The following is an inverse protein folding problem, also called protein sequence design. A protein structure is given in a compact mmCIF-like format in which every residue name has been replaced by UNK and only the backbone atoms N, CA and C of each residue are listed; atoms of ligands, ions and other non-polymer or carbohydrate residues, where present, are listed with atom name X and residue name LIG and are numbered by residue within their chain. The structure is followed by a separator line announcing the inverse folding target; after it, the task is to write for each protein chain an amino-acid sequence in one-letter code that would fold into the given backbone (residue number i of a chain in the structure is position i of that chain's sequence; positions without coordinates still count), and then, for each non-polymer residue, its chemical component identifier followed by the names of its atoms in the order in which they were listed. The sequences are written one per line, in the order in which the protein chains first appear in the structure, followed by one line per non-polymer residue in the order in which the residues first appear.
data_IF_312513534142
#
_entry.id   IF_312513534142
#
_cell.length_a   1.000
_cell.length_b   1.000
_cell.length_c   1.000
_cell.angle_alpha   90.00
_cell.angle_beta   90.00
_cell.angle_gamma   90.00
#
_symmetry.space_group_name_H-M   'P 1'
#
loop_
_entity.id
_entity.type
_entity.pdbx_description
1 polymer ?
#
# COMPACT_ATOMS: atom_id res chain seq x y z
N UNK A 1 -6.79 -9.08 -30.24
CA UNK A 1 -7.91 -7.78 -31.24
C UNK A 1 -8.94 -7.64 -30.86
N UNK A 2 -9.28 -6.56 -31.17
CA UNK A 2 -10.27 -5.88 -30.73
C UNK A 2 -10.95 -6.03 -32.01
N UNK A 3 -12.29 -6.79 -31.90
CA UNK A 3 -12.76 -6.12 -33.12
C UNK A 3 -14.01 -5.71 -32.96
N UNK A 4 -14.06 -3.78 -33.19
CA UNK A 4 -15.10 -3.48 -34.05
C UNK A 4 -14.88 -1.98 -34.02
N UNK A 5 -15.33 -1.11 -34.83
CA UNK A 5 -14.82 0.53 -34.72
C UNK A 5 -15.89 1.07 -33.84
N UNK A 6 -14.95 1.59 -32.34
CA UNK A 6 -15.88 2.64 -31.93
C UNK A 6 -15.48 2.43 -30.13
N UNK A 7 -14.79 0.92 -30.11
CA UNK A 7 -13.79 0.51 -29.08
C UNK A 7 -12.87 1.58 -28.12
N UNK A 8 -12.81 2.69 -28.26
CA UNK A 8 -11.53 3.45 -26.95
C UNK A 8 -12.03 3.06 -25.79
N UNK A 9 -11.27 2.18 -25.19
CA UNK A 9 -11.45 1.57 -23.75
C UNK A 9 -10.73 2.73 -23.01
N UNK A 10 -11.21 3.79 -22.75
CA UNK A 10 -10.82 4.77 -21.97
C UNK A 10 -10.16 4.12 -20.65
N UNK A 11 -9.41 4.14 -19.76
CA UNK A 11 -8.68 4.18 -18.17
C UNK A 11 -9.76 4.39 -17.65
N UNK A 12 -10.29 3.75 -16.75
CA UNK A 12 -11.42 3.75 -15.82
C UNK A 12 -11.52 3.05 -14.56
N UNK A 13 -11.39 3.63 -13.03
CA UNK A 13 -11.27 3.34 -12.00
C UNK A 13 -12.78 2.82 -11.46
N UNK A 14 -12.79 1.73 -10.99
CA UNK A 14 -14.07 1.61 -10.01
C UNK A 14 -13.87 0.07 -8.97
N UNK A 15 -14.89 0.35 -8.23
CA UNK A 15 -14.92 -0.59 -7.13
C UNK A 15 -16.20 -1.97 -7.24
N UNK A 16 -15.23 -3.06 -7.83
CA UNK A 16 -15.98 -4.04 -7.66
C UNK A 16 -16.96 -4.74 -6.97
N UNK A 17 -16.71 -4.34 -5.97
CA UNK A 17 -17.49 -5.09 -4.54
C UNK A 17 -18.77 -4.33 -4.09
N UNK A 18 -18.80 -2.29 -4.41
CA UNK A 18 -19.71 -2.11 -4.30
C UNK A 18 -21.16 -2.61 -4.63
N UNK A 19 -22.35 -2.18 -3.79
CA UNK A 19 -23.37 -2.28 -4.13
C UNK A 19 -23.85 -1.47 -5.92
N UNK A 20 -24.68 -2.12 -6.71
CA UNK A 20 -24.92 -1.13 -8.09
C UNK A 20 -24.95 0.33 -8.14
N UNK A 21 -25.72 0.54 -7.03
CA UNK A 21 -26.42 1.64 -6.63
C UNK A 21 -25.49 2.87 -5.99
N UNK A 22 -23.96 2.34 -5.86
CA UNK A 22 -22.95 3.28 -5.15
C UNK A 22 -21.70 2.81 -5.84
N UNK A 23 -21.50 2.43 -7.00
CA UNK A 23 -20.49 2.55 -8.34
C UNK A 23 -19.54 3.61 -8.56
N UNK A 24 -18.46 3.54 -8.00
CA UNK A 24 -17.80 5.09 -7.91
C UNK A 24 -17.05 4.52 -9.32
N UNK A 25 -17.70 4.45 -10.63
CA UNK A 25 -17.20 4.23 -11.82
C UNK A 25 -16.32 5.80 -12.27
N UNK A 26 -14.70 5.89 -12.42
CA UNK A 26 -14.33 7.23 -12.77
C UNK A 26 -13.40 7.23 -14.18
N UNK A 27 -13.71 8.27 -15.14
CA UNK A 27 -13.02 8.22 -16.35
C UNK A 27 -11.72 9.60 -16.23
N UNK A 28 -11.68 10.32 -15.15
CA UNK A 28 -11.46 11.37 -15.48
C UNK A 28 -10.06 11.56 -15.03
N UNK A 29 -9.50 10.26 -14.95
CA UNK A 29 -7.79 9.64 -14.24
C UNK A 29 -7.62 10.00 -12.85
N UNK A 30 -8.90 10.14 -11.78
CA UNK A 30 -8.90 10.29 -10.52
C UNK A 30 -8.85 9.05 -10.17
N UNK A 31 -8.31 8.52 -9.13
CA UNK A 31 -9.09 6.67 -8.62
C UNK A 31 -9.29 7.05 -6.88
N UNK A 32 -10.16 5.45 -6.69
CA UNK A 32 -10.85 6.50 -5.66
C UNK A 32 -10.28 5.53 -4.41
N UNK A 33 -10.54 5.70 -3.44
CA UNK A 33 -9.54 6.04 -1.70
C UNK A 33 -9.19 4.45 -1.98
N UNK A 34 -7.89 4.44 -2.07
CA UNK A 34 -7.24 3.16 -1.48
C UNK A 34 -7.43 2.72 0.15
N UNK A 35 -8.09 1.76 0.35
CA UNK A 35 -7.85 1.30 1.14
C UNK A 35 -7.51 -0.72 1.73
N UNK A 36 -7.32 -0.44 2.86
CA UNK A 36 -7.41 -1.77 3.70
C UNK A 36 -8.21 -2.48 3.92
N UNK A 37 -8.08 -3.70 3.36
CA UNK A 37 -9.31 -4.45 3.39
C UNK A 37 -9.16 -5.80 3.75
N UNK A 38 -10.34 -6.45 3.36
CA UNK A 38 -10.34 -8.06 3.56
C UNK A 38 -9.72 -8.26 1.49
N UNK A 39 -9.41 -7.51 0.91
CA UNK A 39 -9.45 -7.67 -1.04
C UNK A 39 -8.54 -6.43 -1.08
N UNK A 40 -7.11 -6.02 -0.94
CA UNK A 40 -6.45 -4.56 -0.45
C UNK A 40 -6.15 -4.72 -2.12
N UNK A 41 -6.70 -3.42 -3.03
CA UNK A 41 -6.20 -3.22 -4.12
C UNK A 41 -7.37 -3.82 -5.40
N UNK A 42 -8.83 -4.50 -4.73
CA UNK A 42 -9.64 -4.56 -5.35
C UNK A 42 -10.44 -3.23 -5.68
N UNK A 43 -10.43 -2.58 -4.89
CA UNK A 43 -11.24 -1.28 -4.59
C UNK A 43 -11.17 -0.13 -5.81
N UNK A 44 -10.15 -0.59 -6.69
CA UNK A 44 -9.58 0.38 -7.26
C UNK A 44 -9.30 -0.46 -8.72
N UNK A 45 -10.49 -1.23 -9.44
CA UNK A 45 -10.26 -1.88 -10.87
C UNK A 45 -9.98 -1.21 -11.48
N UNK A 46 -9.10 -1.08 -12.40
CA UNK A 46 -8.38 -0.59 -13.45
C UNK A 46 -8.83 -1.30 -14.90
N UNK A 47 -9.43 -0.62 -15.63
CA UNK A 47 -9.76 -1.21 -17.23
C UNK A 47 -8.77 -0.65 -18.26
N UNK A 48 -7.57 -1.34 -18.62
CA UNK A 48 -6.95 -1.39 -19.42
C UNK A 48 -7.32 -1.12 -21.17
N UNK A 49 -6.31 -0.65 -21.49
CA UNK A 49 -6.97 -0.16 -23.15
C UNK A 49 -7.05 -1.56 -23.88
N UNK A 50 -6.69 -2.73 -23.87
CA UNK A 50 -7.16 -4.00 -24.33
C UNK A 50 -8.10 -4.75 -23.65
N UNK A 51 -9.06 -4.25 -22.60
CA UNK A 51 -10.13 -4.45 -21.82
C UNK A 51 -9.97 -5.70 -20.80
N UNK A 52 -8.61 -5.31 -20.40
CA UNK A 52 -8.21 -6.31 -19.03
C UNK A 52 -8.22 -5.59 -18.04
N UNK A 53 -9.23 -6.03 -16.99
CA UNK A 53 -9.68 -5.62 -16.00
C UNK A 53 -9.07 -6.27 -14.76
N UNK A 54 -7.50 -5.14 -14.06
CA UNK A 54 -7.22 -5.80 -12.71
C UNK A 54 -7.32 -4.99 -11.74
N UNK A 55 -6.36 -5.39 -10.69
CA UNK A 55 -6.30 -4.12 -9.82
C UNK A 55 -5.20 -3.55 -9.94
N UNK A 56 -4.73 -2.41 -9.43
CA UNK A 56 -3.70 -1.57 -9.51
C UNK A 56 -2.57 -2.52 -8.21
N UNK A 57 -1.40 -2.68 -8.72
CA UNK A 57 -0.36 -3.20 -8.02
C UNK A 57 -0.12 -2.40 -6.68
N UNK A 58 1.24 -3.16 -6.12
CA UNK A 58 1.57 -2.22 -4.85
C UNK A 58 1.84 -0.81 -5.29
N UNK A 59 3.11 -1.01 -6.63
CA UNK A 59 3.91 0.60 -7.07
C UNK A 59 2.73 1.19 -7.85
N UNK A 60 1.43 1.25 -8.35
CA UNK A 60 0.89 1.82 -8.99
C UNK A 60 0.24 2.42 -7.04
N UNK A 61 -0.20 2.10 -6.41
CA UNK A 61 -1.09 2.49 -5.29
C UNK A 61 -0.18 3.62 -4.39
N UNK A 62 1.77 3.21 -4.44
CA UNK A 62 2.55 4.03 -3.91
C UNK A 62 2.26 5.33 -4.54
N UNK A 63 2.44 5.46 -6.27
CA UNK A 63 2.44 6.07 -7.12
C UNK A 63 1.29 7.39 -6.75
N UNK A 64 0.28 6.55 -5.92
CA UNK A 64 -1.00 7.41 -6.11
C UNK A 64 -1.14 8.04 -4.83
N UNK A 65 -0.42 7.62 -4.21
CA UNK A 65 -0.27 8.58 -2.45
C UNK A 65 1.25 9.35 -2.96
N UNK A 66 1.91 9.30 -3.96
CA UNK A 66 2.90 10.28 -4.24
C UNK A 66 4.22 9.62 -3.83
N UNK A 67 4.00 8.47 -3.37
CA UNK A 67 5.35 7.68 -2.85
C UNK A 67 6.71 7.42 -4.00
N UNK A 68 8.10 8.05 -4.12
CA UNK A 68 8.66 7.03 -4.99
C UNK A 68 8.57 5.45 -5.01
N UNK A 69 9.35 5.20 -6.47
CA UNK A 69 9.06 3.70 -6.73
C UNK A 69 9.75 2.74 -5.66
N UNK A 70 11.12 3.39 -5.45
CA UNK A 70 11.48 2.76 -4.30
C UNK A 70 11.59 2.95 -2.70
N UNK A 71 10.59 3.50 -2.56
CA UNK A 71 9.99 3.88 -1.19
C UNK A 71 10.38 2.19 -0.52
N UNK A 72 9.77 1.39 -0.84
CA UNK A 72 9.58 -0.25 -0.40
C UNK A 72 10.94 -1.04 -1.24
N UNK A 73 12.22 -0.23 -1.58
CA UNK A 73 13.51 -0.83 -1.81
C UNK A 73 14.29 -1.45 -0.55
N UNK A 74 15.39 -2.56 -0.84
CA UNK A 74 16.27 -2.47 0.00
C UNK A 74 16.01 -2.70 1.83
N UNK A 75 15.27 -3.48 2.02
CA UNK A 75 14.48 -3.66 3.38
C UNK A 75 14.90 -4.68 3.68
N UNK A 76 15.44 -5.43 3.23
CA UNK A 76 15.94 -6.98 3.40
C UNK A 76 17.74 -6.90 4.02
N UNK A 77 17.92 -7.56 4.74
CA UNK A 77 19.04 -8.50 6.01
C UNK A 77 19.01 -9.38 5.57
N UNK A 78 20.27 -10.08 4.67
CA UNK A 78 20.67 -10.74 3.98
C UNK A 78 21.53 -11.92 4.93
N UNK A 79 22.06 -11.57 6.00
CA UNK A 79 23.02 -11.57 7.00
C UNK A 79 22.37 -10.97 8.53
N UNK A 80 21.23 -11.37 8.90
CA UNK A 80 21.16 -10.99 10.37
C UNK A 80 21.80 -10.73 11.19
N UNK A 81 22.60 -10.42 11.74
CA UNK A 81 23.01 -10.06 13.36
C UNK A 81 22.33 -10.70 14.41
N UNK A 82 22.80 -10.41 15.60
CA UNK A 82 21.79 -11.45 16.85
C UNK A 82 21.15 -10.13 17.20
N UNK A 83 21.48 -8.80 17.20
CA UNK A 83 20.95 -7.60 17.92
C UNK A 83 19.61 -7.52 16.61
N UNK A 84 20.32 -7.41 15.89
CA UNK A 84 18.90 -7.43 14.95
C UNK A 84 18.19 -8.13 14.78
N UNK A 85 17.87 -9.53 15.52
CA UNK A 85 17.15 -10.47 15.16
C UNK A 85 16.32 -10.11 16.59
N UNK A 86 17.52 -10.03 17.67
CA UNK A 86 16.65 -9.36 19.33
C UNK A 86 15.75 -8.02 19.16
N UNK A 87 15.99 -6.99 18.21
CA UNK A 87 15.53 -5.96 18.13
C UNK A 87 14.05 -6.84 17.38
N UNK A 88 13.98 -7.20 16.16
CA UNK A 88 13.02 -7.37 15.55
C UNK A 88 12.14 -8.27 16.11
N UNK A 89 12.51 -9.43 17.25
CA UNK A 89 11.73 -10.35 17.82
C UNK A 89 10.80 -9.58 18.76
N UNK A 90 11.64 -8.42 19.31
CA UNK A 90 10.66 -7.58 20.60
C UNK A 90 9.72 -6.81 20.14
N UNK A 91 9.75 -6.19 18.77
CA UNK A 91 8.77 -5.44 17.67
C UNK A 91 7.68 -6.29 17.52
N UNK A 92 8.19 -7.60 17.04
CA UNK A 92 6.65 -8.34 16.77
C UNK A 92 6.00 -9.04 17.63
N UNK A 93 7.16 -9.24 19.05
CA UNK A 93 6.18 -9.52 20.16
C UNK A 93 4.97 -7.99 20.52
N UNK A 94 5.88 -6.96 20.41
CA UNK A 94 5.22 -5.68 20.73
C UNK A 94 3.62 -5.74 20.01
N UNK A 95 4.14 -5.88 18.60
CA UNK A 95 2.87 -5.53 17.78
C UNK A 95 1.46 -7.32 18.35
N UNK A 96 2.50 -8.03 18.56
CA UNK A 96 1.31 -9.51 18.92
C UNK A 96 0.51 -8.95 20.12
N UNK A 97 0.86 -8.40 21.36
CA UNK A 97 0.30 -7.77 21.77
C UNK A 97 -0.50 -7.08 21.98
N UNK A 98 -0.29 -6.18 20.90
CA UNK A 98 -1.42 -4.48 20.89
C UNK A 98 -2.61 -5.31 19.62
N UNK A 99 -2.30 -6.16 19.17
CA UNK A 99 -3.00 -6.69 18.28
C UNK A 99 -4.28 -7.70 18.46
N UNK A 100 -3.71 -8.81 19.34
CA UNK A 100 -4.01 -9.60 20.39
C UNK A 100 -4.93 -10.74 19.28
N UNK A 101 -4.44 -10.55 17.98
CA UNK A 101 -5.15 -12.13 17.13
C UNK A 101 -4.20 -13.38 17.21
N UNK A 102 -2.92 -13.66 17.41
CA UNK A 102 -2.29 -14.52 18.01
C UNK A 102 -1.58 -14.88 19.01
N UNK A 103 -1.74 -15.99 19.88
CA UNK A 103 -1.41 -16.41 21.32
C UNK A 103 -0.09 -16.67 21.00
N UNK A 104 0.58 -17.10 20.02
CA UNK A 104 2.09 -17.31 19.88
C UNK A 104 2.84 -16.54 19.49
N UNK A 105 4.16 -16.21 19.82
CA UNK A 105 5.42 -15.43 19.58
C UNK A 105 5.77 -15.86 18.06
N UNK A 106 6.25 -15.01 17.41
CA UNK A 106 7.65 -15.74 16.26
C UNK A 106 8.16 -16.32 16.63
N UNK A 107 8.94 -17.36 16.21
CA UNK A 107 10.64 -17.80 16.22
C UNK A 107 11.16 -17.18 16.06
N UNK A 108 12.44 -17.59 16.21
CA UNK A 108 13.49 -17.31 15.61
C UNK A 108 14.27 -17.15 14.28
N UNK A 109 13.58 -18.69 13.88
CA UNK A 109 13.80 -18.82 12.36
C UNK A 109 12.71 -17.96 11.21
N UNK A 110 11.67 -17.69 12.11
CA UNK A 110 10.55 -17.14 11.49
C UNK A 110 10.65 -15.56 10.78
N UNK A 111 11.65 -15.06 12.44
CA UNK A 111 11.86 -13.84 11.82
C UNK A 111 13.62 -13.39 10.97
N UNK A 112 14.22 -14.06 11.11
CA UNK A 112 15.13 -14.77 10.00
C UNK A 112 15.16 -14.91 8.87
N UNK A 113 13.90 -15.81 8.55
CA UNK A 113 13.55 -16.41 7.44
C UNK A 113 13.02 -14.61 6.89
N UNK A 114 11.88 -13.94 7.34
CA UNK A 114 11.24 -12.68 7.11
C UNK A 114 12.37 -11.60 6.61
N UNK A 115 13.44 -11.45 7.76
CA UNK A 115 14.51 -10.37 7.62
C UNK A 115 15.15 -10.64 6.19
N UNK A 116 15.08 -11.78 5.92
CA UNK A 116 15.59 -11.71 4.34
C UNK A 116 15.09 -11.56 3.45
N UNK A 117 14.49 -11.68 3.28
CA UNK A 117 13.29 -11.43 2.00
C UNK A 117 11.57 -10.47 3.09
N UNK A 118 11.69 -9.52 3.33
CA UNK A 118 10.27 -8.86 4.35
C UNK A 118 9.06 -8.65 3.15
N UNK A 119 9.54 -8.41 2.04
CA UNK A 119 8.18 -8.61 0.66
C UNK A 119 7.33 -9.11 0.65
N UNK A 120 6.16 -8.30 0.37
CA UNK A 120 4.92 -9.35 0.44
C UNK A 120 3.60 -8.35 -0.75
N UNK A 121 3.30 -8.46 -1.37
CA UNK A 121 2.19 -7.80 -1.95
C UNK A 121 1.03 -7.28 -1.47
N UNK A 122 0.95 -8.20 0.07
CA UNK A 122 0.07 -8.23 0.96
C UNK A 122 0.33 -7.26 1.73
N UNK A 123 1.81 -7.14 2.31
CA UNK A 123 2.35 -6.34 3.18
C UNK A 123 2.24 -4.87 2.81
N UNK A 124 2.81 -4.44 0.97
CA UNK A 124 2.11 -3.04 0.54
C UNK A 124 0.98 -2.82 0.54
N UNK A 125 0.08 -3.96 -0.27
CA UNK A 125 -1.28 -3.17 -0.09
C UNK A 125 -1.90 -2.58 1.76
N UNK A 126 -1.51 -3.80 2.16
CA UNK A 126 -2.02 -3.21 3.96
C UNK A 126 -1.46 -1.68 4.12
N UNK A 127 -0.26 -1.57 3.62
CA UNK A 127 1.04 -0.02 4.12
C UNK A 127 0.29 0.98 3.76
N UNK A 128 0.01 0.76 2.06
CA UNK A 128 -0.53 2.02 1.25
C UNK A 128 -1.76 2.23 1.82
N UNK A 129 -2.59 0.97 1.98
CA UNK A 129 -4.32 1.24 2.72
C UNK A 129 -4.70 1.42 3.56
N UNK A 130 -3.47 1.70 4.56
CA UNK A 130 -3.25 2.26 5.71
C UNK A 130 -2.51 3.53 6.02
N UNK A 131 -1.91 3.86 4.98
CA UNK A 131 -0.84 4.92 4.67
C UNK A 131 -1.43 6.52 4.46
N UNK A 132 -0.63 7.20 4.05
CA UNK A 132 -1.10 8.88 4.00
C UNK A 132 -0.76 9.37 2.33
N UNK A 133 -1.49 10.20 1.91
CA UNK A 133 -1.11 11.11 0.80
C UNK A 133 0.24 11.72 0.95
N UNK A 134 1.34 11.13 0.44
CA UNK A 134 3.03 11.95 0.98
C UNK A 134 2.90 14.10 0.87
N UNK A 135 2.27 14.19 -0.33
CA UNK A 135 1.88 15.27 -0.61
C UNK A 135 1.68 16.11 0.51
N UNK A 136 0.23 15.98 1.31
CA UNK A 136 -0.64 16.27 1.93
C UNK A 136 0.22 16.30 3.40
N UNK A 137 0.86 15.19 3.54
CA UNK A 137 1.94 15.04 4.73
C UNK A 137 2.91 16.34 4.83
N UNK A 138 3.65 16.62 3.18
CA UNK A 138 4.34 17.28 3.14
C UNK A 138 4.21 18.94 3.41
N UNK A 139 3.02 19.65 3.24
CA UNK A 139 2.34 20.32 2.91
C UNK A 139 1.96 20.78 4.49
N UNK A 140 1.54 19.96 5.31
CA UNK A 140 0.90 20.02 6.58
C UNK A 140 2.22 20.23 8.06
N UNK A 141 3.58 19.55 7.36
CA UNK A 141 4.94 20.03 8.16
C UNK A 141 5.28 20.92 7.52
N UNK A 142 5.26 21.20 6.63
CA UNK A 142 6.02 22.33 5.79
C UNK A 142 5.29 23.62 6.78
N UNK A 143 4.52 23.62 6.69
CA UNK A 143 3.79 24.77 7.39
C UNK A 143 3.74 24.38 8.84
N UNK A 144 3.69 23.63 9.42
CA UNK A 144 4.15 23.49 11.08
C UNK A 144 5.59 24.50 11.14
N UNK A 145 6.89 23.53 10.16
CA UNK A 145 7.61 23.89 10.40
C UNK A 145 8.52 25.53 10.60
N UNK A 146 7.65 26.16 9.29
CA UNK A 146 7.25 27.25 8.97
C UNK A 146 6.56 28.12 10.13
N UNK A 147 5.85 28.04 10.50
CA UNK A 147 5.39 28.37 12.03
C UNK A 147 6.20 28.27 13.16
N UNK A 148 7.06 27.22 13.65
CA UNK A 148 8.06 27.32 14.40
C UNK A 148 8.98 28.05 14.48
N UNK A 149 9.86 28.35 13.13
CA UNK A 149 10.58 29.81 13.14
C UNK A 149 10.22 30.59 12.63
N UNK A 150 9.39 31.31 12.81
CA UNK A 150 8.52 32.75 12.59
C UNK A 150 7.71 32.85 13.77
N UNK A 151 7.32 32.00 14.71
CA UNK A 151 6.46 32.54 15.36
C UNK A 151 6.44 31.62 16.74
N UNK A 152 7.63 30.81 16.92
CA UNK A 152 8.27 30.24 18.10
C UNK A 152 9.66 31.50 18.45
#
# INVERSE_FOLDING_TARGET
MAKDPGAVAQPASFYPQMKAESQCFRQDGISNTIVNGTNPGYQNGLIELNYIVRRLTPTECARLQGFPDYWCDDLDIINPTEDEILFWTEVWETHRKIIGKSNKPKTKKQIIKWLKNPYSDAAEYKMWGNGVALPCVCFVLAAIKWDIKNNA
#
